data_IF_506542271859
#
_entry.id   IF_506542271859
#
_cell.length_a   1.000
_cell.length_b   1.000
_cell.length_c   1.000
_cell.angle_alpha   90.00
_cell.angle_beta   90.00
_cell.angle_gamma   90.00
#
_symmetry.space_group_name_H-M   'P 1'
#
loop_
_entity.id
_entity.type
_entity.pdbx_description
1 polymer ?
#
# COMPACT_ATOMS: atom_id res chain seq x y z
N UNK A 1 3.01 -58.38 -40.85
CA UNK A 1 4.28 -57.71 -40.72
C UNK A 1 3.54 -56.28 -39.82
N UNK A 2 3.37 -56.33 -38.73
CA UNK A 2 2.45 -55.07 -37.24
C UNK A 2 3.24 -54.21 -36.96
N UNK A 3 3.00 -53.09 -37.46
CA UNK A 3 4.11 -51.61 -36.96
C UNK A 3 3.19 -51.33 -35.88
N UNK A 4 3.89 -51.33 -34.54
CA UNK A 4 3.40 -50.86 -33.32
C UNK A 4 3.81 -49.54 -33.23
N UNK A 5 2.90 -48.53 -33.40
CA UNK A 5 3.25 -47.18 -33.22
C UNK A 5 3.27 -46.73 -31.52
N UNK A 6 4.27 -46.51 -31.03
CA UNK A 6 4.25 -46.64 -29.49
C UNK A 6 3.68 -44.61 -29.59
N UNK A 7 2.25 -44.59 -28.75
CA UNK A 7 1.72 -43.56 -28.41
C UNK A 7 3.10 -43.38 -26.82
N UNK A 8 3.89 -42.12 -26.82
CA UNK A 8 4.05 -41.38 -25.60
C UNK A 8 3.17 -41.13 -24.70
N UNK A 9 2.97 -41.57 -23.48
CA UNK A 9 1.67 -40.85 -22.85
C UNK A 9 1.56 -39.33 -22.18
N UNK A 10 0.33 -39.45 -22.51
CA UNK A 10 0.09 -37.44 -22.49
C UNK A 10 0.17 -36.70 -21.02
N UNK A 11 0.83 -37.50 -19.80
CA UNK A 11 1.56 -36.99 -18.96
C UNK A 11 2.81 -36.55 -19.49
N UNK A 12 3.69 -37.06 -19.89
CA UNK A 12 5.20 -36.88 -20.77
C UNK A 12 4.87 -35.44 -21.74
N UNK A 13 3.79 -35.56 -22.21
CA UNK A 13 4.06 -34.35 -22.95
C UNK A 13 3.20 -33.11 -22.44
N UNK A 14 2.37 -33.62 -21.18
CA UNK A 14 1.91 -32.21 -20.21
C UNK A 14 3.26 -31.87 -19.74
N UNK A 15 4.20 -32.56 -19.19
CA UNK A 15 5.13 -32.47 -18.18
C UNK A 15 6.19 -31.16 -19.11
N UNK A 16 6.22 -31.88 -20.31
CA UNK A 16 7.14 -31.30 -21.39
C UNK A 16 6.60 -29.54 -21.73
N UNK A 17 5.17 -29.97 -22.72
CA UNK A 17 4.57 -28.33 -22.41
C UNK A 17 5.00 -27.67 -21.69
N UNK A 18 4.88 -27.48 -19.75
CA UNK A 18 4.89 -27.19 -18.88
C UNK A 18 6.05 -26.52 -18.50
N UNK A 19 7.61 -27.63 -19.34
CA UNK A 19 8.59 -27.23 -19.10
C UNK A 19 8.76 -26.50 -20.28
N UNK A 20 8.46 -26.04 -21.25
CA UNK A 20 8.65 -25.32 -22.44
C UNK A 20 8.06 -24.40 -22.01
N UNK A 21 6.66 -24.06 -21.46
CA UNK A 21 6.22 -22.42 -21.00
C UNK A 21 7.11 -21.78 -20.34
N UNK A 22 7.56 -22.96 -19.18
CA UNK A 22 8.46 -22.41 -18.18
C UNK A 22 10.29 -21.78 -18.75
N UNK A 23 10.35 -22.08 -19.97
CA UNK A 23 11.52 -21.75 -20.38
C UNK A 23 11.33 -20.39 -21.42
N UNK A 24 10.38 -20.10 -21.59
CA UNK A 24 9.97 -18.90 -22.80
C UNK A 24 9.69 -17.88 -21.89
N UNK A 25 9.88 -17.82 -20.41
CA UNK A 25 9.54 -16.40 -19.71
C UNK A 25 11.05 -15.67 -19.55
N UNK A 26 11.01 -14.51 -20.32
CA UNK A 26 12.10 -14.16 -19.88
C UNK A 26 12.56 -13.85 -18.23
N UNK A 27 13.37 -14.09 -17.76
CA UNK A 27 13.59 -13.59 -16.48
C UNK A 27 13.32 -12.68 -15.74
N UNK A 28 12.77 -11.98 -15.44
CA UNK A 28 12.50 -9.87 -14.75
C UNK A 28 13.57 -10.59 -13.72
N UNK A 29 14.72 -9.50 -13.82
CA UNK A 29 15.40 -9.30 -12.72
C UNK A 29 14.94 -9.11 -11.57
N UNK A 30 13.63 -8.23 -11.57
CA UNK A 30 12.78 -8.31 -10.05
C UNK A 30 11.40 -8.90 -10.46
N UNK A 31 11.07 -9.74 -9.63
CA UNK A 31 9.46 -9.80 -10.07
C UNK A 31 8.12 -9.65 -9.17
N UNK A 32 8.49 -8.80 -8.13
CA UNK A 32 7.53 -7.68 -7.24
C UNK A 32 8.35 -5.90 -7.28
N UNK A 33 7.35 -5.18 -7.81
CA UNK A 33 7.18 -4.18 -8.26
C UNK A 33 6.55 -3.51 -6.77
N UNK A 34 7.39 -2.56 -5.59
CA UNK A 34 6.49 -2.45 -4.97
C UNK A 34 6.29 -0.65 -4.85
N UNK A 35 5.05 -0.22 -5.13
CA UNK A 35 5.53 1.16 -5.33
C UNK A 35 4.21 2.09 -3.84
N UNK A 36 4.87 3.10 -3.67
CA UNK A 36 3.96 3.78 -2.96
C UNK A 36 3.26 4.80 -3.79
N UNK A 37 2.23 5.55 -3.17
CA UNK A 37 1.72 6.03 -4.20
C UNK A 37 1.19 7.76 -4.33
N UNK A 38 1.38 8.21 -3.13
CA UNK A 38 1.38 9.78 -3.20
C UNK A 38 3.27 10.30 -3.16
N UNK A 39 3.16 11.14 -4.42
CA UNK A 39 4.74 11.39 -4.54
C UNK A 39 5.48 10.36 -5.56
N UNK A 40 4.66 9.29 -5.80
CA UNK A 40 5.76 8.32 -6.07
C UNK A 40 4.85 7.76 -7.74
N UNK A 41 3.71 6.94 -7.04
CA UNK A 41 3.11 6.50 -8.25
C UNK A 41 2.22 7.25 -9.02
N UNK A 42 1.69 8.18 -8.28
CA UNK A 42 0.31 9.69 -8.82
C UNK A 42 1.23 10.98 -8.98
N UNK A 43 1.35 11.73 -9.58
CA UNK A 43 1.58 12.81 -9.90
C UNK A 43 0.70 13.80 -9.02
N UNK A 44 0.55 14.89 -8.40
CA UNK A 44 0.27 16.22 -7.67
C UNK A 44 -1.22 16.29 -8.14
N UNK A 45 -2.12 15.18 -9.43
CA UNK A 45 -3.48 15.31 -9.10
C UNK A 45 -3.95 14.04 -9.02
N UNK A 46 -2.67 13.04 -8.47
CA UNK A 46 -3.50 11.69 -7.73
C UNK A 46 -3.82 11.14 -9.13
N UNK A 47 -3.35 11.01 -9.61
CA UNK A 47 -3.39 10.22 -11.15
C UNK A 47 -2.47 9.66 -12.10
N UNK A 48 -2.11 8.47 -12.35
CA UNK A 48 -1.23 7.80 -13.05
C UNK A 48 -0.85 8.36 -13.84
N UNK A 49 -0.20 8.43 -14.81
CA UNK A 49 0.46 9.59 -15.96
C UNK A 49 0.21 8.06 -16.77
N UNK A 50 -0.71 8.44 -18.32
CA UNK A 50 0.10 7.22 -19.58
C UNK A 50 1.15 6.65 -19.33
N UNK A 51 2.05 7.22 -19.12
CA UNK A 51 3.50 6.29 -19.68
C UNK A 51 3.12 5.79 -18.42
N UNK A 52 3.23 6.36 -17.14
CA UNK A 52 3.70 4.88 -16.22
C UNK A 52 2.82 4.05 -15.92
N UNK A 53 1.66 4.13 -16.11
CA UNK A 53 0.54 2.89 -17.07
C UNK A 53 0.77 2.33 -17.30
N UNK A 54 1.16 2.62 -18.94
CA UNK A 54 2.06 1.26 -19.96
C UNK A 54 2.99 0.77 -19.93
N UNK A 55 3.78 1.14 -19.04
CA UNK A 55 4.75 0.09 -18.46
C UNK A 55 4.42 -0.64 -17.20
N UNK A 56 3.99 -0.27 -16.27
CA UNK A 56 3.39 -1.10 -15.58
C UNK A 56 2.64 -2.45 -16.20
N UNK A 57 1.53 -2.09 -16.92
CA UNK A 57 0.57 -2.94 -17.88
C UNK A 57 1.69 -3.91 -18.12
N UNK A 58 2.95 -3.96 -19.19
CA UNK A 58 3.80 -4.41 -19.91
C UNK A 58 4.47 -5.23 -18.48
N UNK A 59 5.14 -4.56 -17.92
CA UNK A 59 5.70 -5.39 -17.03
C UNK A 59 4.60 -6.82 -16.17
N UNK A 60 3.26 -6.29 -15.73
CA UNK A 60 2.40 -7.17 -15.58
C UNK A 60 2.38 -8.51 -16.37
N UNK A 61 2.07 -7.92 -18.13
CA UNK A 61 2.18 -9.11 -19.33
C UNK A 61 3.32 -9.85 -18.91
N UNK A 62 4.34 -9.28 -18.99
CA UNK A 62 5.99 -10.63 -18.93
C UNK A 62 5.83 -10.98 -17.31
N UNK A 63 4.68 -11.01 -16.45
CA UNK A 63 5.13 -12.26 -15.12
C UNK A 63 5.68 -10.52 -13.82
N UNK A 64 5.65 -9.76 -13.69
CA UNK A 64 5.76 -9.07 -12.44
C UNK A 64 4.40 -8.85 -11.76
N UNK A 65 4.52 -8.85 -10.19
CA UNK A 65 3.29 -8.67 -9.51
C UNK A 65 3.75 -7.33 -8.96
N UNK A 66 2.47 -6.01 -9.56
CA UNK A 66 2.69 -5.15 -8.86
C UNK A 66 1.73 -4.89 -7.34
N UNK A 67 2.60 -4.28 -6.18
CA UNK A 67 2.16 -4.07 -5.07
C UNK A 67 1.84 -2.30 -4.73
N UNK A 68 0.59 -2.27 -4.70
CA UNK A 68 0.42 -0.86 -3.75
C UNK A 68 0.51 -0.64 -2.56
N UNK A 69 1.54 0.13 -2.57
CA UNK A 69 1.75 0.39 -0.45
C UNK A 69 2.13 1.29 0.16
N UNK A 70 0.65 1.67 0.35
CA UNK A 70 0.08 3.39 1.06
C UNK A 70 -0.33 2.94 2.31
N UNK A 71 -0.16 4.36 2.96
CA UNK A 71 -0.90 4.98 4.24
C UNK A 71 -2.40 4.91 4.25
N UNK A 72 -2.84 4.85 2.72
CA UNK A 72 -4.13 5.72 2.20
C UNK A 72 -5.03 3.74 3.16
N UNK A 73 -6.19 4.31 3.31
CA UNK A 73 -7.10 3.41 3.34
C UNK A 73 -7.86 1.89 2.30
N UNK A 74 -7.98 0.82 2.39
CA UNK A 74 -7.55 -0.21 1.11
C UNK A 74 -8.26 0.70 0.04
N UNK A 75 -9.99 1.06 0.52
CA UNK A 75 -10.68 1.71 -0.43
C UNK A 75 -10.26 3.08 -1.56
N UNK A 76 -9.48 3.80 -0.54
CA UNK A 76 -8.42 5.04 -1.10
C UNK A 76 -7.66 4.50 -2.19
N UNK A 77 -7.40 3.18 -2.24
CA UNK A 77 -6.43 1.88 -3.20
C UNK A 77 -7.07 1.51 -4.33
N UNK A 78 -7.99 1.49 -4.11
CA UNK A 78 -8.65 0.32 -5.40
C UNK A 78 -8.73 0.96 -6.26
N UNK A 79 -9.51 2.62 -7.01
CA UNK A 79 -9.52 2.95 -8.40
C UNK A 79 -8.20 2.87 -8.57
N UNK A 80 -6.59 2.95 -8.02
CA UNK A 80 -5.17 2.96 -8.96
C UNK A 80 -5.14 1.09 -9.00
N UNK A 81 -5.77 0.47 -7.99
CA UNK A 81 -5.40 -1.30 -8.30
C UNK A 81 -6.33 -1.77 -9.52
N UNK A 82 -7.32 -1.02 -9.95
CA UNK A 82 -8.63 -1.04 -11.20
C UNK A 82 -7.58 -0.39 -12.35
N UNK A 83 -7.41 0.47 -12.08
CA UNK A 83 -6.91 1.13 -13.68
C UNK A 83 -5.71 0.23 -13.64
N UNK A 84 -4.63 -0.47 -12.96
CA UNK A 84 -3.18 -0.89 -13.17
C UNK A 84 -3.84 -2.48 -13.43
N UNK A 85 -5.33 -2.98 -13.54
CA UNK A 85 -5.57 -4.24 -13.56
C UNK A 85 -4.86 -5.34 -12.56
N UNK A 86 -5.02 -4.93 -11.38
CA UNK A 86 -4.12 -6.15 -10.67
C UNK A 86 -5.11 -6.87 -10.26
N UNK A 87 -6.75 -6.85 -10.40
CA UNK A 87 -7.76 -8.51 -10.24
C UNK A 87 -7.24 -9.45 -11.39
N UNK A 88 -6.97 -8.47 -12.63
CA UNK A 88 -6.17 -9.43 -13.97
C UNK A 88 -5.16 -10.09 -13.56
N UNK A 89 -4.30 -9.48 -13.27
CA UNK A 89 -2.59 -9.70 -13.07
C UNK A 89 -2.18 -10.21 -12.09
N UNK A 90 -2.71 -10.20 -11.00
CA UNK A 90 -2.59 -10.64 -9.66
C UNK A 90 -1.83 -10.09 -8.58
N UNK A 91 -2.06 -9.16 -8.51
CA UNK A 91 -1.51 -8.06 -7.99
C UNK A 91 -2.17 -7.57 -6.72
N UNK A 92 -1.31 -7.13 -5.75
CA UNK A 92 -1.75 -6.45 -4.22
C UNK A 92 -2.01 -5.42 -3.43
N UNK A 93 -2.90 -5.19 -2.52
CA UNK A 93 -3.07 -3.72 -2.13
C UNK A 93 -2.22 -4.21 -0.84
N UNK A 94 -1.97 -3.11 -0.48
CA UNK A 94 -0.97 -3.15 1.17
C UNK A 94 -1.26 -1.79 1.43
N UNK A 95 -2.51 -1.54 2.21
CA UNK A 95 -3.03 -0.53 2.80
C UNK A 95 -2.69 0.05 3.99
N UNK A 96 -2.72 0.80 4.43
CA UNK A 96 -2.59 1.62 6.28
C UNK A 96 -0.60 1.28 6.56
N UNK A 97 -0.13 1.56 5.82
CA UNK A 97 1.21 1.33 5.72
C UNK A 97 1.67 0.30 6.04
N UNK A 98 0.63 -0.91 5.55
CA UNK A 98 1.18 -2.44 5.98
C UNK A 98 0.19 -3.02 6.73
N UNK A 99 -0.43 -2.26 7.42
CA UNK A 99 -1.93 -2.77 8.37
C UNK A 99 -2.68 -4.06 7.94
N UNK A 100 -2.56 -3.86 6.39
CA UNK A 100 -3.71 -4.69 5.68
C UNK A 100 -2.90 -5.17 4.55
N UNK A 101 -3.47 -6.29 4.33
CA UNK A 101 -2.64 -6.82 2.56
C UNK A 101 -3.28 -7.84 1.63
N UNK A 102 -4.46 -7.14 0.69
CA UNK A 102 -5.06 -7.81 0.01
C UNK A 102 -4.48 -8.18 -1.30
N UNK A 103 -4.69 -9.70 -1.46
CA UNK A 103 -4.46 -10.21 -2.80
C UNK A 103 -5.73 -9.52 -3.79
N UNK A 104 -5.35 -8.78 -4.28
CA UNK A 104 -6.62 -8.10 -5.58
C UNK A 104 -6.75 -9.49 -6.83
N UNK A 105 -6.10 -10.42 -6.99
CA UNK A 105 -6.76 -11.28 -7.65
C UNK A 105 -7.94 -12.29 -7.05
N UNK A 106 -7.64 -12.52 -6.30
CA UNK A 106 -8.47 -13.26 -5.16
C UNK A 106 -9.50 -12.61 -4.39
N UNK A 107 -9.29 -11.59 -4.13
CA UNK A 107 -9.89 -10.25 -3.50
C UNK A 107 -10.07 -10.73 -1.59
N UNK A 108 -8.88 -11.31 -0.98
CA UNK A 108 -8.75 -12.41 -0.15
C UNK A 108 -7.70 -11.30 0.65
N UNK A 109 -8.28 -11.10 1.65
CA UNK A 109 -7.57 -10.58 3.03
C UNK A 109 -6.17 -11.61 3.21
N UNK A 110 -5.07 -10.98 2.93
CA UNK A 110 -4.02 -11.66 3.63
C UNK A 110 -3.17 -11.53 4.77
N UNK A 111 -3.39 -10.31 5.19
CA UNK A 111 -3.01 -10.06 6.48
C UNK A 111 -4.14 -9.24 7.18
N UNK A 112 -3.73 -8.84 7.92
CA UNK A 112 -4.56 -8.02 9.17
C UNK A 112 -4.37 -7.52 10.27
N UNK A 113 -3.72 -6.10 10.97
CA UNK A 113 -3.62 -5.84 12.22
C UNK A 113 -4.28 -4.87 12.49
N UNK A 114 -4.90 -5.26 13.42
CA UNK A 114 -6.20 -4.34 14.40
C UNK A 114 -5.21 -3.45 15.70
N UNK A 115 -6.33 -2.14 15.77
CA UNK A 115 -6.10 -1.57 16.78
C UNK A 115 -6.74 -2.25 18.17
N UNK A 116 -5.90 -2.40 19.30
CA UNK A 116 -6.37 -2.82 20.40
C UNK A 116 -7.73 -2.21 20.82
N UNK A 117 -8.59 -3.28 20.81
CA UNK A 117 -10.52 -2.69 21.52
C UNK A 117 -10.00 -2.23 22.40
N UNK A 118 -9.43 -1.88 23.55
CA UNK A 118 -9.10 -1.42 24.87
C UNK A 118 -8.89 0.03 24.36
N UNK A 119 -8.42 0.41 23.46
CA UNK A 119 -8.11 1.31 23.16
C UNK A 119 -8.92 2.47 22.58
N UNK A 120 -10.04 1.77 21.59
CA UNK A 120 -10.54 2.43 20.75
C UNK A 120 -11.36 3.41 21.49
N UNK A 121 -12.09 3.09 22.59
CA UNK A 121 -13.12 4.34 23.85
C UNK A 121 -12.23 4.99 24.44
N UNK A 122 -10.85 4.50 24.37
CA UNK A 122 -10.11 5.97 25.28
C UNK A 122 -10.09 7.32 24.41
N UNK A 123 -9.39 6.61 22.55
CA UNK A 123 -8.93 7.30 21.85
C UNK A 123 -10.53 8.29 21.34
N UNK A 124 -11.50 7.49 21.43
CA UNK A 124 -13.02 8.41 21.06
C UNK A 124 -13.02 9.30 22.38
N UNK A 125 -13.33 8.82 23.46
CA UNK A 125 -13.58 10.01 25.02
C UNK A 125 -12.76 10.97 24.84
N UNK A 126 -11.41 10.95 24.55
CA UNK A 126 -10.11 11.72 24.22
C UNK A 126 -10.69 13.10 23.00
N UNK A 127 -11.06 12.72 22.01
CA UNK A 127 -11.66 13.30 20.83
C UNK A 127 -12.53 14.04 21.16
N UNK A 128 -13.21 13.51 21.78
CA UNK A 128 -14.67 14.43 22.28
C UNK A 128 -14.25 15.34 23.51
N UNK A 129 -13.71 15.10 24.37
CA UNK A 129 -13.47 15.57 25.24
C UNK A 129 -12.64 17.01 25.14
N UNK A 130 -11.60 16.78 23.99
CA UNK A 130 -10.63 18.01 23.40
C UNK A 130 -11.49 18.80 22.12
N UNK A 131 -12.44 18.18 21.68
CA UNK A 131 -13.51 18.75 20.33
C UNK A 131 -12.91 18.49 19.13
N UNK A 132 -11.89 17.22 18.82
CA UNK A 132 -11.56 16.93 18.09
C UNK A 132 -12.43 16.15 16.95
N UNK A 133 -12.14 16.31 15.84
CA UNK A 133 -12.62 14.97 14.78
C UNK A 133 -11.67 13.91 14.63
N UNK A 134 -12.85 12.90 14.64
CA UNK A 134 -12.27 11.42 14.50
C UNK A 134 -13.28 10.77 13.58
N UNK A 135 -12.22 10.34 12.80
CA UNK A 135 -13.02 9.67 11.97
C UNK A 135 -12.71 8.02 11.73
N UNK A 136 -13.36 6.88 11.16
CA UNK A 136 -12.69 5.56 10.72
C UNK A 136 -13.45 5.51 9.52
N UNK A 137 -12.97 4.06 9.11
CA UNK A 137 -13.57 3.33 7.32
C UNK A 137 -14.54 2.37 7.54
N UNK A 138 -15.16 2.30 6.93
CA UNK A 138 -16.83 1.47 6.81
C UNK A 138 -16.77 0.86 5.27
N UNK A 139 -16.17 0.03 4.75
CA UNK A 139 -16.51 -0.38 3.76
C UNK A 139 -15.41 0.74 2.65
N UNK A 140 -16.46 1.13 1.87
CA UNK A 140 -15.97 2.55 0.76
C UNK A 140 -16.32 3.96 1.49
N UNK A 141 -16.58 4.21 2.49
CA UNK A 141 -16.99 5.57 3.52
C UNK A 141 -16.47 5.25 4.48
N UNK A 142 -15.86 6.94 4.81
CA UNK A 142 -15.59 7.77 5.67
C UNK A 142 -16.75 7.48 6.74
N UNK A 143 -16.22 7.76 8.01
CA UNK A 143 -17.54 7.11 9.18
C UNK A 143 -17.03 8.31 10.00
N UNK A 144 -18.06 9.22 10.55
CA UNK A 144 -17.24 10.15 11.33
C UNK A 144 -18.65 11.02 12.06
N UNK A 145 -18.53 11.71 13.36
CA UNK A 145 -19.54 12.37 13.82
C UNK A 145 -19.65 14.07 13.54
N UNK A 146 -18.17 14.21 12.59
CA UNK A 146 -18.05 15.49 12.04
C UNK A 146 -17.52 16.00 11.13
N UNK A 147 -18.99 15.90 10.41
CA UNK A 147 -18.78 15.50 8.53
C UNK A 147 -17.89 16.98 7.92
N UNK A 148 -18.62 18.02 8.86
CA UNK A 148 -18.39 19.14 7.92
C UNK A 148 -16.81 19.51 8.37
N UNK A 149 -15.70 19.08 9.37
CA UNK A 149 -14.68 18.81 9.65
C UNK A 149 -13.53 19.28 8.65
N UNK A 150 -13.16 20.76 8.52
CA UNK A 150 -12.29 21.18 6.88
C UNK A 150 -11.47 20.17 6.43
N UNK A 151 -10.33 19.43 7.57
CA UNK A 151 -9.76 18.09 7.48
C UNK A 151 -9.80 16.81 6.95
N UNK A 152 -11.81 16.53 7.56
CA UNK A 152 -12.13 15.28 7.53
C UNK A 152 -12.80 15.17 6.07
N UNK A 153 -13.07 16.40 5.35
CA UNK A 153 -13.18 17.01 3.50
C UNK A 153 -12.44 16.36 3.48
N UNK A 154 -10.39 17.33 3.57
CA UNK A 154 -9.33 16.64 3.04
C UNK A 154 -9.01 15.62 3.46
N UNK A 155 -9.56 14.41 3.90
CA UNK A 155 -9.58 13.05 3.84
C UNK A 155 -9.89 12.39 2.87
N UNK A 156 -11.39 12.84 2.84
CA UNK A 156 -12.32 12.35 1.92
C UNK A 156 -11.30 12.36 0.34
N UNK A 157 -11.10 13.94 0.15
CA UNK A 157 -10.91 14.40 -1.03
C UNK A 157 -9.81 13.32 -1.63
N UNK A 158 -8.36 13.33 -0.89
CA UNK A 158 -7.18 12.76 -0.91
C UNK A 158 -7.72 10.97 -1.39
N UNK A 159 -8.61 10.39 -0.64
CA UNK A 159 -9.00 9.05 -0.73
C UNK A 159 -10.01 8.91 -1.46
N UNK A 160 -10.38 9.66 -2.10
CA UNK A 160 -11.97 9.64 -3.05
C UNK A 160 -12.66 9.05 -2.48
N UNK A 161 -13.37 9.26 -0.95
CA UNK A 161 -14.19 8.51 -0.27
C UNK A 161 -15.19 9.24 -0.21
N UNK A 162 -16.51 8.90 -0.05
CA UNK A 162 -17.28 9.64 0.40
C UNK A 162 -18.11 9.83 2.19
N UNK A 163 -17.71 11.09 2.80
CA UNK A 163 -17.93 10.75 4.24
C UNK A 163 -19.48 10.47 4.73
N UNK A 164 -19.81 9.49 5.71
CA UNK A 164 -21.12 9.31 5.67
C UNK A 164 -21.16 9.90 7.63
N UNK A 165 -22.16 10.73 7.97
CA UNK A 165 -22.50 11.32 9.25
C UNK A 165 -23.04 10.22 9.87
N UNK A 166 -22.40 9.49 11.44
CA UNK A 166 -23.17 8.73 12.09
C UNK A 166 -23.37 9.97 13.44
N UNK A 167 -24.06 9.42 14.16
CA UNK A 167 -24.54 9.91 16.06
C UNK A 167 -23.48 9.35 16.70
N UNK A 168 -23.18 8.52 16.78
CA UNK A 168 -21.98 7.62 17.88
C UNK A 168 -21.01 7.10 16.83
N UNK A 169 -19.64 6.97 16.61
CA UNK A 169 -18.79 6.54 15.82
C UNK A 169 -18.54 4.65 15.94
N UNK A 170 -18.75 5.06 17.53
CA UNK A 170 -17.82 3.42 18.06
C UNK A 170 -19.09 2.40 17.24
N UNK A 171 -20.50 3.09 17.59
CA UNK A 171 -21.20 1.92 17.01
C UNK A 171 -21.46 2.13 15.21
N UNK A 172 -20.59 2.35 14.10
CA UNK A 172 -20.28 2.50 13.11
C UNK A 172 -19.04 2.42 12.71
N UNK A 173 -18.10 2.14 13.37
CA UNK A 173 -16.82 1.75 13.03
C UNK A 173 -17.04 -0.12 12.52
N UNK A 174 -15.89 -0.68 11.63
CA UNK A 174 -15.78 -1.60 11.15
C UNK A 174 -15.41 -2.21 12.43
N UNK A 175 -15.58 -4.03 13.04
CA UNK A 175 -15.66 -4.69 14.47
C UNK A 175 -14.29 -4.53 14.58
N UNK A 176 -13.02 -5.02 14.03
CA UNK A 176 -11.40 -4.75 14.20
C UNK A 176 -10.81 -3.41 13.05
N UNK A 177 -11.17 -2.17 13.48
CA UNK A 177 -10.15 -1.25 12.48
C UNK A 177 -9.02 -1.45 12.68
N UNK A 178 -8.31 -1.26 11.61
CA UNK A 178 -6.62 -0.73 11.56
C UNK A 178 -6.21 -0.13 11.68
N UNK A 179 -6.69 1.45 11.61
CA UNK A 179 -6.60 2.70 12.11
C UNK A 179 -8.20 3.48 12.62
N UNK A 180 -7.47 4.66 12.84
CA UNK A 180 -8.61 5.39 12.91
C UNK A 180 -7.82 6.76 12.84
N UNK A 181 -8.44 8.23 12.48
CA UNK A 181 -7.85 9.39 12.05
C UNK A 181 -8.28 10.15 13.04
N UNK A 182 -7.57 11.32 13.42
CA UNK A 182 -7.89 11.91 14.21
C UNK A 182 -7.22 13.37 13.72
N UNK A 183 -8.49 14.37 13.59
CA UNK A 183 -8.03 15.74 12.82
C UNK A 183 -8.10 17.15 13.85
N UNK A 184 -7.83 17.53 13.54
CA UNK A 184 -7.36 18.78 14.37
C UNK A 184 -6.58 19.84 14.12
N UNK A 185 -6.56 21.36 14.18
CA UNK A 185 -5.52 22.53 14.32
C UNK A 185 -4.45 21.83 14.59
N UNK A 186 -3.16 22.41 13.51
CA UNK A 186 -2.00 21.41 13.46
C UNK A 186 -1.62 21.88 15.50
N UNK A 187 -1.66 22.39 16.19
CA UNK A 187 -0.73 23.19 17.16
C UNK A 187 -1.48 22.41 18.66
N UNK A 188 -3.36 22.31 17.78
CA UNK A 188 -3.53 21.33 18.62
C UNK A 188 -3.15 19.56 18.67
N UNK A 189 -3.03 19.09 17.35
CA UNK A 189 -2.43 17.73 17.01
C UNK A 189 -1.04 17.65 18.06
N UNK A 190 -0.33 18.27 17.97
CA UNK A 190 0.82 18.60 18.70
C UNK A 190 0.49 17.64 20.11
N UNK A 191 -0.24 18.41 20.56
CA UNK A 191 -0.63 18.31 22.23
C UNK A 191 -1.02 16.66 22.12
N UNK A 192 -2.42 16.11 20.86
CA UNK A 192 -3.07 15.03 21.11
C UNK A 192 -2.00 14.15 20.64
N UNK A 193 -0.96 14.08 19.93
CA UNK A 193 0.24 13.20 19.96
C UNK A 193 0.64 12.58 21.09
N UNK A 194 1.39 13.79 21.96
CA UNK A 194 2.21 13.78 23.14
C UNK A 194 1.19 12.88 24.36
N UNK A 195 -0.06 13.46 24.48
CA UNK A 195 -0.93 13.06 25.46
C UNK A 195 -1.40 11.20 25.52
N UNK A 196 -1.81 10.98 24.13
CA UNK A 196 -2.37 9.91 23.23
C UNK A 196 -0.60 8.98 23.38
N UNK A 197 0.49 9.48 23.05
CA UNK A 197 1.31 8.46 22.82
C UNK A 197 2.21 7.88 24.37
N UNK A 198 1.93 8.81 25.19
CA UNK A 198 2.09 8.76 26.65
C UNK A 198 0.64 7.53 27.28
N UNK A 199 -0.28 7.98 26.76
CA UNK A 199 -1.08 7.25 27.63
C UNK A 199 -1.32 5.65 26.57
N UNK A 200 -1.06 5.25 25.57
CA UNK A 200 -1.05 4.57 24.71
C UNK A 200 -0.35 4.05 23.76
N UNK A 201 1.22 4.15 23.50
CA UNK A 201 2.52 4.18 23.25
C UNK A 201 3.00 2.90 23.58
N UNK A 202 2.51 1.78 24.27
CA UNK A 202 2.90 0.81 24.84
C UNK A 202 2.34 -0.71 23.90
N UNK A 203 0.74 0.39 23.67
CA UNK A 203 -0.02 -0.77 22.96
C UNK A 203 -0.66 -0.42 21.36
N UNK A 204 -0.15 0.77 20.85
CA UNK A 204 -0.24 1.03 19.37
C UNK A 204 0.61 2.65 18.94
N UNK A 205 0.93 2.47 18.11
CA UNK A 205 1.69 3.90 17.49
C UNK A 205 0.69 4.81 17.04
N UNK A 206 1.34 6.17 17.68
CA UNK A 206 0.65 7.58 17.49
C UNK A 206 1.49 8.69 16.76
N UNK A 207 1.04 9.20 15.96
CA UNK A 207 1.86 10.03 14.88
C UNK A 207 1.34 10.72 14.44
N UNK A 208 2.16 12.05 13.97
CA UNK A 208 1.30 12.88 12.78
C UNK A 208 2.10 12.65 11.00
N UNK A 209 0.71 12.08 10.33
CA UNK A 209 1.48 12.24 9.07
C UNK A 209 1.43 13.51 8.17
N UNK A 210 0.52 14.17 8.52
CA UNK A 210 0.26 15.46 8.42
C UNK A 210 0.45 16.42 9.51
N UNK A 211 0.77 17.62 9.38
CA UNK A 211 0.48 18.61 10.88
C UNK A 211 -1.19 18.78 11.34
N UNK A 212 -2.06 18.35 10.66
CA UNK A 212 -3.37 18.50 11.26
C UNK A 212 -4.55 16.75 11.51
N UNK A 213 -3.35 15.74 10.75
CA UNK A 213 -3.80 14.57 10.67
C UNK A 213 -2.87 13.68 11.82
N UNK A 214 -3.48 13.01 13.00
CA UNK A 214 -3.00 12.14 13.66
C UNK A 214 -3.57 10.84 13.37
N UNK A 215 -2.22 10.42 13.49
CA UNK A 215 -2.70 8.69 12.83
C UNK A 215 -2.67 8.03 13.86
N UNK A 216 -3.75 6.61 14.40
CA UNK A 216 -3.93 6.00 15.32
C UNK A 216 -4.08 4.51 14.71
N UNK A 217 -2.95 3.71 15.09
CA UNK A 217 -2.20 2.73 14.25
C UNK A 217 -1.63 1.52 15.22
N UNK A 218 -2.02 0.52 15.07
CA UNK A 218 -1.81 -0.70 15.93
C UNK A 218 0.04 -0.85 15.69
N UNK A 219 0.61 -1.13 16.37
CA UNK A 219 1.92 -0.87 17.10
C UNK A 219 3.17 -1.91 16.36
N UNK A 220 4.15 -1.20 15.94
CA UNK A 220 4.98 -1.67 14.67
C UNK A 220 4.61 -2.06 13.72
N UNK A 221 3.48 -1.23 13.03
CA UNK A 221 2.94 -1.33 11.19
C UNK A 221 3.83 -1.00 10.50
N UNK A 222 4.63 -1.19 9.22
CA UNK A 222 5.80 -0.98 8.74
C UNK A 222 5.58 -1.82 7.26
N UNK A 223 6.20 -1.06 6.52
CA UNK A 223 6.08 -1.73 4.93
C UNK A 223 6.76 -2.52 4.53
N UNK A 224 7.85 -2.40 5.04
CA UNK A 224 9.11 -3.57 4.88
C UNK A 224 8.57 -4.85 5.33
N UNK A 225 8.42 -5.09 6.75
CA UNK A 225 7.28 -6.13 7.72
C UNK A 225 6.76 -6.60 6.54
N UNK A 226 5.56 -6.26 6.29
CA UNK A 226 4.27 -6.76 5.17
C UNK A 226 4.45 -7.64 3.91
N UNK A 227 5.57 -6.45 3.53
CA UNK A 227 5.78 -7.01 2.45
C UNK A 227 7.50 -8.06 2.63
N UNK A 228 7.96 -8.52 3.71
CA UNK A 228 8.34 -9.61 3.81
C UNK A 228 7.47 -10.77 4.45
N UNK A 229 6.21 -10.33 4.86
CA UNK A 229 5.34 -11.65 4.97
C UNK A 229 4.49 -11.65 3.72
N UNK A 230 4.41 -11.02 2.31
CA UNK A 230 3.84 -10.96 1.06
C UNK A 230 4.72 -11.73 0.57
N UNK A 231 6.21 -11.66 0.70
CA UNK A 231 7.09 -11.95 -0.55
C UNK A 231 7.33 -13.78 -0.15
N UNK A 232 7.21 -14.19 1.42
CA UNK A 232 7.42 -15.28 1.65
C UNK A 232 5.79 -16.20 1.41
N UNK A 233 4.66 -15.59 1.09
CA UNK A 233 3.01 -15.96 0.86
C UNK A 233 3.49 -16.26 -0.87
N UNK A 234 4.30 -15.58 -1.93
CA UNK A 234 4.24 -15.38 -3.20
C UNK A 234 5.47 -16.54 -3.50
N UNK A 235 6.41 -17.13 -2.40
CA UNK A 235 7.80 -17.55 -2.63
C UNK A 235 8.64 -17.15 -3.35
N UNK A 236 9.09 -15.96 -3.15
CA UNK A 236 9.90 -15.03 -3.09
C UNK A 236 10.89 -14.39 -1.95
N UNK A 237 11.88 -13.62 -2.86
CA UNK A 237 12.97 -12.60 -1.42
C UNK A 237 12.85 -11.32 -1.45
N UNK A 238 13.60 -11.02 -1.25
CA UNK A 238 13.57 -9.56 -0.79
C UNK A 238 14.65 -8.99 -2.17
N UNK A 239 15.53 -9.80 -2.46
CA UNK A 239 16.00 -9.65 -3.76
C UNK A 239 15.23 -10.02 -5.03
N UNK A 240 14.22 -10.21 -5.25
CA UNK A 240 13.58 -10.57 -6.19
C UNK A 240 12.64 -9.11 -6.44
N UNK A 241 12.36 -7.94 -5.58
CA UNK A 241 12.16 -6.82 -5.10
C UNK A 241 12.61 -5.75 -6.13
N UNK A 242 12.10 -4.87 -6.25
CA UNK A 242 12.05 -3.55 -6.76
C UNK A 242 11.11 -2.92 -5.93
N UNK A 243 11.31 -2.05 -5.49
CA UNK A 243 10.74 -0.66 -4.18
C UNK A 243 10.70 0.62 -4.85
N UNK A 244 9.53 1.58 -4.64
CA UNK A 244 9.53 2.91 -5.22
C UNK A 244 8.93 3.77 -3.77
N UNK A 245 9.75 4.51 -3.14
CA UNK A 245 9.28 5.35 -2.86
C UNK A 245 9.67 7.04 -2.52
N UNK A 246 9.21 7.69 -2.07
CA UNK A 246 9.64 9.59 -1.89
C UNK A 246 9.43 9.75 0.33
N UNK A 247 8.70 9.15 0.12
CA UNK A 247 8.57 9.89 2.04
C UNK A 247 9.66 8.50 3.27
N UNK A 248 9.41 9.18 4.04
CA UNK A 248 9.98 8.75 5.47
C UNK A 248 9.44 7.03 6.02
N UNK A 249 8.08 7.01 5.48
CA UNK A 249 7.83 5.63 5.72
C UNK A 249 7.77 4.78 4.83
N UNK A 250 8.68 5.01 3.95
CA UNK A 250 9.48 4.39 2.70
C UNK A 250 10.67 3.75 2.80
N UNK A 251 11.43 4.31 4.02
CA UNK A 251 12.52 3.77 4.26
C UNK A 251 13.03 2.50 4.39
N UNK A 252 11.99 2.06 5.17
CA UNK A 252 12.04 0.49 5.57
C UNK A 252 11.97 -0.39 4.69
N UNK A 253 10.81 -0.15 3.48
CA UNK A 253 10.87 -0.56 2.00
C UNK A 253 11.77 -0.15 1.15
N UNK A 254 12.26 0.63 0.49
CA UNK A 254 13.33 0.53 0.16
C UNK A 254 14.84 0.09 0.49
N UNK A 255 15.33 0.31 1.66
CA UNK A 255 16.14 -0.59 2.70
C UNK A 255 15.98 -2.39 2.08
N UNK A 256 15.01 -2.63 2.35
CA UNK A 256 14.27 -3.99 2.08
C UNK A 256 14.88 -4.60 1.05
N UNK A 257 14.15 -4.07 -0.74
CA UNK A 257 14.37 -4.28 -1.46
C UNK A 257 15.82 -5.03 -2.05
N UNK A 258 15.62 -5.42 -3.22
CA UNK A 258 16.99 -5.51 -4.10
C UNK A 258 17.50 -4.83 -4.76
N UNK A 259 16.38 -3.61 -4.99
CA UNK A 259 16.69 -2.54 -5.62
C UNK A 259 15.28 -1.69 -5.30
N UNK A 260 16.14 -0.43 -4.12
CA UNK A 260 15.28 0.60 -3.56
C UNK A 260 15.98 1.70 -4.46
N UNK A 261 14.53 2.27 -4.93
CA UNK A 261 14.46 3.51 -5.66
C UNK A 261 13.67 4.70 -5.30
N UNK A 262 14.66 5.74 -5.06
CA UNK A 262 13.79 7.14 -4.41
C UNK A 262 13.65 7.72 -5.73
N UNK A 263 12.30 8.54 -5.22
CA UNK A 263 11.97 9.66 -6.50
C UNK A 263 13.14 10.98 -6.39
N UNK A 264 12.76 11.62 -7.29
CA UNK A 264 13.89 12.54 -7.45
C UNK A 264 13.02 14.01 -6.33
N UNK A 265 11.60 13.86 -6.53
CA UNK A 265 11.65 14.79 -5.41
C UNK A 265 11.08 14.11 -3.83
N UNK A 266 11.55 13.32 -3.63
CA UNK A 266 11.94 12.83 -2.26
C UNK A 266 12.82 13.77 -1.63
N UNK A 267 12.63 13.63 0.08
CA UNK A 267 13.57 14.32 0.75
C UNK A 267 15.24 13.97 0.34
N UNK A 268 16.08 14.84 0.89
CA UNK A 268 17.50 14.57 0.56
C UNK A 268 17.86 13.37 1.68
N UNK A 269 17.56 12.79 2.66
CA UNK A 269 17.98 11.74 3.38
C UNK A 269 17.23 10.35 2.84
N UNK A 270 15.72 10.79 2.48
CA UNK A 270 15.43 9.52 1.61
C UNK A 270 16.15 9.27 0.64
N UNK A 271 16.40 9.79 -0.36
CA UNK A 271 17.37 9.96 -1.60
C UNK A 271 18.59 9.27 -1.19
N UNK A 272 19.45 9.78 -0.21
CA UNK A 272 20.47 9.49 -0.04
C UNK A 272 20.96 7.81 0.80
N UNK A 273 19.36 7.19 1.31
CA UNK A 273 19.72 5.95 1.66
C UNK A 273 18.78 5.08 0.22
N UNK A 274 18.79 5.13 -0.70
CA UNK A 274 18.16 4.55 -2.15
C UNK A 274 19.17 3.75 -2.84
N UNK A 275 19.22 2.80 -3.29
CA UNK A 275 20.07 2.27 -4.18
C UNK A 275 20.21 3.17 -5.80
N UNK A 276 18.85 3.95 -5.54
CA UNK A 276 18.91 4.68 -7.17
C UNK A 276 18.16 5.78 -7.03
N UNK A 277 18.55 6.74 -7.54
CA UNK A 277 17.52 7.94 -7.65
C UNK A 277 17.02 8.31 -8.85
N UNK A 278 15.82 7.98 -9.15
CA UNK A 278 15.14 8.15 -10.76
C UNK A 278 14.66 9.57 -10.82
N UNK A 279 13.48 9.96 -11.62
CA UNK A 279 12.89 11.45 -11.84
C UNK A 279 11.74 11.64 -10.92
N UNK A 280 11.43 12.83 -10.88
CA UNK A 280 10.31 12.87 -10.38
C UNK A 280 8.83 12.21 -10.54
N UNK A 281 8.02 12.01 -9.91
CA UNK A 281 6.51 11.40 -10.10
C UNK A 281 6.16 12.14 -10.90
N UNK A 282 6.23 13.48 -11.61
CA UNK A 282 5.86 14.38 -12.58
C UNK A 282 6.63 14.14 -13.84
N UNK A 283 7.51 13.53 -13.83
CA UNK A 283 8.61 13.23 -15.33
C UNK A 283 8.54 11.78 -15.28
N UNK A 284 7.37 10.93 -14.65
CA UNK A 284 7.52 9.43 -15.13
C UNK A 284 8.62 8.51 -14.46
N UNK A 285 8.97 9.17 -13.54
CA UNK A 285 10.46 8.30 -12.85
C UNK A 285 9.97 7.02 -12.54
N UNK A 286 8.79 6.22 -12.36
CA UNK A 286 8.92 5.14 -11.95
C UNK A 286 8.71 4.39 -13.35
N UNK A 287 8.09 4.78 -14.36
CA UNK A 287 8.38 4.18 -15.64
C UNK A 287 10.09 4.12 -16.35
N UNK A 288 10.24 5.41 -16.08
CA UNK A 288 12.32 5.46 -16.63
C UNK A 288 13.05 5.06 -15.94
N UNK A 289 12.88 4.26 -14.26
CA UNK A 289 13.38 3.09 -13.72
C UNK A 289 13.67 1.93 -14.13
N UNK A 290 11.77 1.93 -14.16
CA UNK A 290 11.72 -0.22 -14.85
C UNK A 290 12.03 -0.34 -16.23
N UNK A 291 11.61 1.08 -16.80
CA UNK A 291 12.77 0.87 -18.17
C UNK A 291 13.90 0.32 -18.14
N UNK A 292 14.29 0.85 -17.74
CA UNK A 292 16.24 0.78 -16.92
C UNK A 292 16.38 -0.20 -16.85
N UNK A 293 15.63 -0.96 -15.41
CA UNK A 293 16.19 -2.16 -14.56
C UNK A 293 15.03 -3.28 -15.03
N UNK A 294 14.55 -3.48 -15.83
CA UNK A 294 13.40 -4.63 -16.20
C UNK A 294 14.36 -5.08 -17.89
N UNK A 295 14.79 -4.22 -18.63
CA UNK A 295 14.18 -4.05 -20.04
C UNK A 295 13.32 -4.27 -20.65
N UNK A 296 12.30 -3.14 -20.44
CA UNK A 296 10.89 -3.19 -20.61
C UNK A 296 10.45 -2.16 -21.91
#
# INVERSE_FOLDING_TARGET
MYCLRFALPLQAKRQDMDKQQNRNQAHLPYRIIALDLDGTLTNHDKVITPKTREVLLKAQQEGAIVVLASGRPTYGIVPLANELKLDTHGGFILAYNGGKIVDWGTQQECFAQHLPPSAIPVIYEYAKRKGHALLGYAGNEIVTEMPDDPYVKEESRINKMNIRRVDNLLMHLEPNPTKLLMTGEPTTMIVAEEELAEQLGDKMDVFRSAPFFLELVPKGIDKAQSLLRLLAKVNLTPADMIAFGDGYNDLSMLRLAGMGVAMANAAPEVRADADYVTLSNEEDGVAAALEKFLNI
#
